data_IF_784759143214
#
_entry.id   IF_784759143214
#
_cell.length_a   1.000
_cell.length_b   1.000
_cell.length_c   1.000
_cell.angle_alpha   90.00
_cell.angle_beta   90.00
_cell.angle_gamma   90.00
#
_symmetry.space_group_name_H-M   'P 1'
#
loop_
_entity.id
_entity.type
_entity.pdbx_description
1 polymer ?
#
# COMPACT_ATOMS: atom_id res chain seq x y z
N UNK A 1 -14.04 -0.83 17.29
CA UNK A 1 -13.99 -0.85 16.03
C UNK A 1 -14.94 0.60 15.29
N UNK A 2 -14.13 1.58 15.42
CA UNK A 2 -14.43 2.61 14.89
C UNK A 2 -13.24 3.51 13.79
N UNK A 3 -13.59 2.41 12.63
CA UNK A 3 -12.67 3.15 11.59
C UNK A 3 -12.69 4.19 11.57
N UNK A 4 -11.54 5.19 11.46
CA UNK A 4 -11.53 6.51 11.20
C UNK A 4 -12.13 6.98 9.55
N UNK A 5 -13.42 6.85 9.51
CA UNK A 5 -13.79 7.49 7.90
C UNK A 5 -13.53 9.08 8.01
N UNK A 6 -12.37 9.48 6.99
CA UNK A 6 -12.15 11.06 6.80
C UNK A 6 -13.12 10.56 5.50
N UNK A 7 -13.74 11.95 5.55
CA UNK A 7 -14.70 12.11 4.83
C UNK A 7 -13.92 13.13 3.72
N UNK A 8 -12.88 13.12 3.11
CA UNK A 8 -12.80 14.32 1.84
C UNK A 8 -14.14 15.21 1.15
N UNK A 9 -14.29 16.04 2.01
CA UNK A 9 -15.74 16.79 1.15
C UNK A 9 -15.18 17.97 0.21
N UNK A 10 -14.94 17.97 -0.97
CA UNK A 10 -14.38 18.96 -1.92
C UNK A 10 -15.70 19.74 -2.09
N UNK A 11 -15.74 20.44 -0.72
CA UNK A 11 -16.58 21.85 -0.92
C UNK A 11 -16.55 22.73 -1.96
N UNK A 12 -16.81 23.10 -2.89
CA UNK A 12 -17.15 23.69 -4.05
C UNK A 12 -17.96 24.94 -3.68
N UNK A 13 -17.19 26.45 -3.75
CA UNK A 13 -17.76 28.06 -3.57
C UNK A 13 -18.08 28.16 -5.23
N UNK A 14 -19.14 28.28 -5.32
CA UNK A 14 -19.26 28.55 -6.68
C UNK A 14 -19.28 29.95 -6.69
N UNK A 15 -18.56 30.14 -7.62
CA UNK A 15 -18.41 31.87 -8.00
C UNK A 15 -19.28 32.26 -8.39
N UNK A 16 -19.98 33.82 -7.93
CA UNK A 16 -21.00 34.24 -8.54
C UNK A 16 -21.19 34.72 -9.72
N UNK A 17 -22.44 33.62 -10.79
CA UNK A 17 -22.86 34.21 -11.69
C UNK A 17 -23.83 35.15 -11.64
N UNK A 18 -24.33 36.47 -11.91
CA UNK A 18 -24.98 37.46 -11.96
C UNK A 18 -26.27 36.67 -12.76
N UNK A 19 -27.19 36.41 -11.75
CA UNK A 19 -28.43 36.63 -12.65
C UNK A 19 -29.41 37.87 -12.45
N UNK A 20 -29.51 38.69 -13.27
CA UNK A 20 -30.58 39.70 -13.07
C UNK A 20 -32.23 38.88 -12.82
N UNK A 21 -32.92 39.80 -12.38
CA UNK A 21 -34.27 39.86 -12.39
C UNK A 21 -34.86 40.80 -11.20
N UNK A 22 -35.84 40.92 -11.27
CA UNK A 22 -36.71 41.74 -10.36
C UNK A 22 -37.84 40.81 -9.49
N UNK A 23 -37.79 41.02 -8.27
CA UNK A 23 -39.11 41.28 -7.37
C UNK A 23 -40.17 40.18 -7.45
N UNK A 24 -40.07 38.99 -6.50
CA UNK A 24 -41.43 39.05 -5.54
C UNK A 24 -41.60 38.03 -4.50
N UNK A 25 -41.38 38.20 -3.40
CA UNK A 25 -42.15 37.90 -2.09
C UNK A 25 -42.43 36.22 -2.11
N UNK A 26 -42.04 35.71 -1.26
CA UNK A 26 -42.97 34.99 -0.11
C UNK A 26 -43.32 33.02 0.26
N UNK A 27 -43.40 32.91 1.42
CA UNK A 27 -43.48 32.13 2.06
C UNK A 27 -43.31 30.46 1.33
N UNK A 28 -42.75 29.48 2.65
CA UNK A 28 -43.03 28.32 3.66
C UNK A 28 -43.48 27.23 3.18
N UNK A 29 -43.68 26.42 3.44
CA UNK A 29 -43.25 24.81 4.09
C UNK A 29 -44.48 24.02 3.20
N UNK A 30 -43.80 23.07 2.42
CA UNK A 30 -44.94 21.78 2.79
C UNK A 30 -44.33 20.79 2.25
N UNK A 31 -44.51 19.33 3.37
CA UNK A 31 -43.41 18.14 3.12
C UNK A 31 -45.41 17.29 2.53
N UNK A 32 -44.71 16.80 1.14
CA UNK A 32 -45.97 15.84 0.88
C UNK A 32 -44.80 14.17 -0.21
N UNK A 33 -44.94 13.35 0.87
CA UNK A 33 -44.70 12.02 -0.03
C UNK A 33 -45.60 11.69 -0.81
N UNK A 34 -45.08 11.95 -2.32
CA UNK A 34 -45.42 11.19 -3.36
C UNK A 34 -44.96 10.07 -4.17
N UNK A 35 -45.88 9.24 -5.00
CA UNK A 35 -45.28 7.54 -5.13
C UNK A 35 -44.20 7.26 -5.79
N UNK A 36 -43.73 5.99 -5.39
CA UNK A 36 -42.85 5.56 -6.81
C UNK A 36 -43.18 5.14 -8.27
N UNK A 37 -42.53 5.90 -8.93
CA UNK A 37 -42.29 5.15 -10.39
C UNK A 37 -40.61 4.68 -10.45
N UNK A 38 -40.54 3.64 -11.33
CA UNK A 38 -39.11 3.17 -11.16
C UNK A 38 -38.27 4.06 -12.14
N UNK A 39 -37.33 4.79 -11.80
CA UNK A 39 -36.84 5.65 -13.15
C UNK A 39 -35.92 4.03 -14.06
N UNK A 40 -36.41 4.43 -15.20
CA UNK A 40 -35.57 3.53 -16.16
C UNK A 40 -34.52 3.72 -16.28
N UNK A 41 -33.38 2.51 -17.08
CA UNK A 41 -31.91 2.13 -16.48
C UNK A 41 -32.02 3.17 -17.98
N UNK A 42 -30.89 4.54 -17.47
CA UNK A 42 -30.34 4.98 -18.77
C UNK A 42 -29.03 5.06 -18.14
N UNK A 43 -28.20 3.78 -19.20
CA UNK A 43 -26.90 3.30 -19.00
C UNK A 43 -26.39 5.07 -19.67
N UNK A 44 -24.98 5.15 -19.82
CA UNK A 44 -24.26 6.13 -19.85
C UNK A 44 -24.09 7.71 -19.39
N UNK A 45 -23.22 7.71 -18.12
CA UNK A 45 -22.52 9.10 -18.19
C UNK A 45 -21.84 9.11 -16.90
N UNK A 46 -21.15 8.23 -16.64
CA UNK A 46 -20.28 8.33 -15.59
C UNK A 46 -18.55 8.47 -16.11
N UNK A 47 -17.77 9.28 -16.84
CA UNK A 47 -16.43 9.54 -17.37
C UNK A 47 -16.75 11.39 -17.62
N UNK A 48 -16.34 12.05 -16.84
CA UNK A 48 -15.94 13.34 -16.69
C UNK A 48 -16.00 14.20 -16.17
N UNK A 49 -15.11 13.87 -14.85
CA UNK A 49 -14.53 14.65 -13.61
C UNK A 49 -12.86 14.88 -13.90
N UNK A 50 -12.06 15.85 -14.12
CA UNK A 50 -10.94 16.06 -14.66
C UNK A 50 -10.16 15.84 -13.39
N UNK A 51 -10.50 16.29 -12.03
CA UNK A 51 -10.12 15.54 -10.63
C UNK A 51 -9.99 14.21 -10.31
N UNK A 52 -10.59 12.93 -11.16
CA UNK A 52 -10.49 11.60 -10.55
C UNK A 52 -9.49 10.73 -10.55
N UNK A 53 -8.55 11.15 -9.13
CA UNK A 53 -7.68 10.15 -9.17
C UNK A 53 -7.58 8.76 -9.43
N UNK A 54 -6.92 8.33 -9.97
CA UNK A 54 -7.62 6.68 -10.66
C UNK A 54 -6.78 5.66 -10.25
N UNK A 55 -7.54 4.34 -9.17
CA UNK A 55 -6.76 3.83 -8.84
C UNK A 55 -6.08 2.24 -10.02
N UNK A 56 -4.83 2.32 -10.07
CA UNK A 56 -3.87 1.53 -11.51
C UNK A 56 -3.40 0.27 -10.86
N UNK A 57 -3.11 -0.93 -11.33
CA UNK A 57 -2.93 -2.05 -10.92
C UNK A 57 -1.38 -1.90 -10.59
N UNK A 58 -0.89 -2.92 -9.95
CA UNK A 58 0.68 -2.66 -9.19
C UNK A 58 1.23 -3.17 -10.24
N UNK A 59 0.96 -3.78 -10.95
CA UNK A 59 1.59 -4.47 -12.44
C UNK A 59 1.99 -3.98 -13.77
N UNK A 60 1.32 -2.07 -13.97
CA UNK A 60 1.61 -2.02 -14.88
C UNK A 60 2.60 -1.45 -15.22
N UNK A 61 2.93 -2.16 -16.60
CA UNK A 61 4.54 -2.32 -17.38
C UNK A 61 4.32 -1.24 -18.13
N UNK A 62 5.37 -0.04 -17.90
CA UNK A 62 6.39 0.38 -19.06
C UNK A 62 6.19 0.10 -19.99
N UNK A 63 6.23 0.51 -21.07
CA UNK A 63 6.19 -0.10 -22.44
C UNK A 63 7.05 1.17 -23.15
N UNK A 64 8.55 1.11 -22.61
CA UNK A 64 9.37 1.49 -23.23
C UNK A 64 9.89 1.41 -24.69
N UNK A 65 9.41 2.24 -25.38
CA UNK A 65 9.78 1.94 -27.10
C UNK A 65 11.42 2.16 -27.14
N UNK A 66 12.62 1.35 -27.29
CA UNK A 66 13.75 1.77 -27.85
C UNK A 66 13.12 1.69 -29.43
N UNK A 67 13.93 2.45 -30.17
CA UNK A 67 14.22 3.25 -31.71
C UNK A 67 15.10 2.04 -32.04
N UNK A 68 14.81 0.90 -32.96
CA UNK A 68 15.53 0.39 -33.66
C UNK A 68 14.69 0.59 -35.01
N UNK A 69 15.95 1.50 -35.85
CA UNK A 69 15.92 1.96 -37.28
C UNK A 69 16.16 0.79 -38.39
N UNK A 70 15.42 -0.09 -39.05
CA UNK A 70 15.56 -1.40 -40.37
C UNK A 70 14.79 -1.03 -41.05
N UNK A 71 14.96 -0.87 -42.23
CA UNK A 71 14.22 -0.79 -43.15
C UNK A 71 14.11 -1.86 -43.86
N UNK A 72 12.78 -2.24 -45.39
CA UNK A 72 11.62 -3.11 -45.37
C UNK A 72 11.60 -4.13 -46.57
N UNK A 73 10.87 -5.57 -45.91
CA UNK A 73 10.04 -6.21 -46.83
C UNK A 73 9.75 -7.31 -45.90
N UNK A 74 8.23 -7.91 -46.00
CA UNK A 74 7.40 -8.14 -47.32
C UNK A 74 6.27 -8.78 -46.45
N UNK A 75 5.22 -8.33 -47.46
CA UNK A 75 3.79 -8.88 -47.29
C UNK A 75 3.63 -10.18 -47.15
N UNK A 76 2.77 -9.76 -45.28
CA UNK A 76 1.32 -11.13 -45.27
C UNK A 76 0.91 -10.85 -44.04
N UNK A 77 -0.66 -11.13 -44.52
CA UNK A 77 -2.01 -10.98 -44.01
C UNK A 77 -1.94 -10.47 -42.87
N UNK A 78 -3.14 -9.51 -43.08
CA UNK A 78 -4.30 -8.56 -42.03
C UNK A 78 -4.69 -9.48 -41.70
N UNK A 79 -4.94 -9.80 -40.32
CA UNK A 79 -5.64 -10.29 -39.03
C UNK A 79 -5.90 -9.24 -38.19
N UNK A 80 -7.02 -8.80 -38.49
CA UNK A 80 -6.91 -7.74 -37.16
C UNK A 80 -7.43 -8.54 -36.18
N UNK A 81 -6.45 -8.66 -35.12
CA UNK A 81 -7.05 -9.13 -33.68
C UNK A 81 -6.58 -7.59 -33.01
N UNK A 82 -8.55 -7.62 -32.71
CA UNK A 82 -8.56 -5.95 -32.19
C UNK A 82 -8.36 -6.83 -30.80
N UNK A 83 -6.80 -6.35 -30.03
CA UNK A 83 -6.23 -6.82 -28.82
C UNK A 83 -6.95 -5.84 -28.19
N UNK A 84 -8.53 -6.49 -27.33
CA UNK A 84 -8.85 -5.60 -26.21
C UNK A 84 -7.88 -5.06 -25.10
N UNK A 85 -7.37 -3.92 -24.95
CA UNK A 85 -6.99 -3.20 -23.84
C UNK A 85 -7.47 -3.20 -22.27
N UNK A 86 -7.42 -4.28 -21.82
CA UNK A 86 -7.71 -4.17 -20.41
C UNK A 86 -7.37 -2.95 -20.09
N UNK A 87 -8.53 -2.30 -19.79
CA UNK A 87 -8.16 -1.20 -19.04
C UNK A 87 -7.06 -1.39 -17.50
N UNK A 88 -6.06 -0.47 -17.54
CA UNK A 88 -5.47 -0.10 -15.95
C UNK A 88 -5.90 0.00 -14.75
N UNK A 89 -7.13 0.03 -14.74
CA UNK A 89 -8.13 0.27 -13.95
C UNK A 89 -8.64 -0.47 -12.87
N UNK A 90 -8.09 -0.58 -11.56
CA UNK A 90 -8.88 -1.97 -10.73
C UNK A 90 -10.27 -1.83 -10.46
N UNK A 91 -11.03 -3.15 -10.38
CA UNK A 91 -12.13 -3.23 -9.97
C UNK A 91 -12.49 -3.01 -8.80
N UNK A 92 -13.91 -2.52 -8.66
CA UNK A 92 -14.06 -2.52 -7.40
C UNK A 92 -13.98 -3.45 -6.50
N UNK A 93 -13.25 -3.13 -4.88
CA UNK A 93 -13.27 -4.27 -3.98
C UNK A 93 -11.57 -4.76 -4.02
N UNK A 94 -10.99 -4.19 -5.49
CA UNK A 94 -9.56 -4.45 -5.47
C UNK A 94 -8.62 -3.93 -5.02
N UNK A 95 -7.10 -3.91 -4.50
CA UNK A 95 -6.30 -2.99 -4.29
C UNK A 95 -5.92 -2.50 -5.26
N UNK A 96 -5.15 -1.02 -5.97
CA UNK A 96 -4.66 -0.55 -6.72
C UNK A 96 -3.78 1.05 -6.17
N UNK A 97 -3.02 1.50 -6.78
CA UNK A 97 -2.27 2.18 -6.23
C UNK A 97 -3.36 3.76 -7.04
N UNK A 98 -2.89 4.47 -5.84
CA UNK A 98 -3.13 5.82 -6.16
C UNK A 98 -2.51 6.48 -7.71
N UNK A 99 -2.97 7.12 -8.43
CA UNK A 99 -2.23 8.66 -9.35
C UNK A 99 -2.98 9.38 -9.38
N UNK A 100 -2.03 10.42 -9.33
CA UNK A 100 -2.36 12.10 -9.90
C UNK A 100 -2.22 12.10 -11.28
N UNK A 101 -3.25 12.15 -11.76
CA UNK A 101 -2.80 13.19 -13.51
C UNK A 101 -1.78 14.46 -13.56
N UNK A 102 -0.94 14.65 -13.60
CA UNK A 102 0.26 15.85 -14.16
C UNK A 102 -0.43 16.30 -15.26
N UNK A 103 -1.09 17.77 -14.67
CA UNK A 103 -1.10 18.48 -16.02
C UNK A 103 -0.65 19.90 -16.33
N UNK A 104 -0.84 20.98 -17.20
CA UNK A 104 -0.39 22.19 -17.09
C UNK A 104 -0.80 22.88 -16.01
N UNK A 105 -1.25 23.00 -14.91
CA UNK A 105 -1.86 23.35 -13.85
C UNK A 105 -1.38 22.72 -12.53
N UNK A 106 -1.29 20.93 -12.64
CA UNK A 106 -0.96 20.51 -11.28
C UNK A 106 0.55 19.69 -11.75
N UNK A 107 1.73 20.60 -11.70
CA UNK A 107 2.94 20.18 -12.43
C UNK A 107 3.66 19.52 -11.24
N UNK A 108 4.43 18.12 -11.54
CA UNK A 108 5.65 18.12 -10.24
C UNK A 108 6.87 18.24 -11.20
N UNK A 109 7.13 19.00 -10.44
CA UNK A 109 8.72 19.82 -11.03
C UNK A 109 9.86 18.76 -10.49
N UNK A 110 10.15 17.57 -9.84
CA UNK A 110 10.92 16.57 -9.42
C UNK A 110 11.29 17.07 -8.26
N UNK A 111 12.25 16.75 -7.91
CA UNK A 111 13.07 16.82 -5.86
C UNK A 111 14.19 17.51 -6.41
N UNK A 112 14.43 18.43 -5.96
CA UNK A 112 15.92 19.15 -5.62
C UNK A 112 17.26 18.38 -5.97
N UNK A 113 17.99 18.13 -7.19
CA UNK A 113 19.14 17.58 -7.13
C UNK A 113 18.76 15.70 -7.62
N UNK A 114 17.97 15.43 -7.81
CA UNK A 114 17.79 14.21 -7.74
C UNK A 114 16.50 13.70 -8.98
N UNK A 115 16.95 13.81 -10.22
CA UNK A 115 16.64 13.72 -11.15
C UNK A 115 15.85 12.27 -12.01
N UNK A 116 16.60 11.08 -10.70
CA UNK A 116 16.23 9.73 -10.66
C UNK A 116 15.38 9.34 -9.96
N UNK A 117 15.02 9.96 -8.64
CA UNK A 117 14.05 9.57 -8.12
C UNK A 117 12.95 10.79 -8.56
N UNK A 118 13.41 11.83 -9.52
CA UNK A 118 11.99 12.31 -10.09
C UNK A 118 11.15 11.35 -10.83
N UNK A 119 12.19 10.91 -12.05
CA UNK A 119 11.69 10.12 -12.91
C UNK A 119 10.82 8.90 -11.95
N UNK A 120 11.39 8.66 -11.22
CA UNK A 120 10.54 7.24 -10.74
C UNK A 120 9.19 7.53 -9.93
N UNK A 121 9.04 9.02 -9.60
CA UNK A 121 8.04 9.00 -9.23
C UNK A 121 6.54 9.37 -10.77
N UNK A 122 7.24 9.46 -11.86
CA UNK A 122 6.27 9.57 -13.30
C UNK A 122 5.80 8.39 -13.89
N UNK A 123 4.62 7.86 -14.02
CA UNK A 123 4.20 6.95 -14.48
C UNK A 123 3.78 7.52 -15.81
N UNK A 124 4.08 6.92 -17.35
CA UNK A 124 3.81 7.76 -18.74
C UNK A 124 3.02 6.93 -19.24
N UNK A 125 2.07 6.94 -20.38
CA UNK A 125 0.97 6.28 -21.16
C UNK A 125 0.18 5.15 -20.43
N UNK A 126 -0.21 5.73 -19.40
CA UNK A 126 -1.17 4.91 -18.15
C UNK A 126 -2.67 4.38 -18.90
N UNK A 127 -3.15 5.79 -19.25
CA UNK A 127 -4.86 5.28 -20.07
C UNK A 127 -4.38 5.83 -21.54
N UNK A 128 -3.47 6.51 -21.60
CA UNK A 128 -3.54 7.05 -23.06
C UNK A 128 -1.66 7.42 -23.80
N UNK A 129 -1.84 7.46 -24.99
CA UNK A 129 -0.47 7.76 -25.28
C UNK A 129 -0.37 9.23 -24.83
N UNK A 130 0.81 9.65 -24.39
CA UNK A 130 0.99 10.80 -23.67
C UNK A 130 0.75 11.70 -22.73
N UNK A 131 -0.09 10.66 -21.89
CA UNK A 131 -0.76 11.25 -20.62
C UNK A 131 1.05 10.86 -19.70
N UNK A 132 0.75 11.58 -18.48
CA UNK A 132 1.54 11.66 -17.21
C UNK A 132 0.87 11.19 -15.97
N UNK A 133 1.42 10.52 -15.21
CA UNK A 133 0.67 10.34 -13.58
C UNK A 133 1.49 10.82 -12.79
N UNK A 134 1.50 11.23 -11.40
CA UNK A 134 2.52 10.92 -10.41
C UNK A 134 1.96 9.55 -9.69
N UNK A 135 3.00 9.26 -9.22
CA UNK A 135 2.52 8.07 -8.44
C UNK A 135 2.66 8.51 -7.02
N UNK A 136 1.73 8.42 -6.31
CA UNK A 136 1.60 8.72 -4.85
C UNK A 136 2.43 7.67 -4.00
N UNK A 137 2.24 6.09 -4.44
CA UNK A 137 2.87 5.42 -3.60
C UNK A 137 1.79 4.75 -2.56
N UNK A 138 0.72 5.75 -2.86
CA UNK A 138 -0.66 4.87 -1.26
C UNK A 138 -1.55 4.03 -2.61
N UNK A 139 -1.52 2.83 -1.68
CA UNK A 139 -2.05 1.95 -2.08
C UNK A 139 -3.63 1.72 -1.97
N UNK A 140 -4.51 1.89 -2.48
CA UNK A 140 -6.41 2.22 -1.76
C UNK A 140 -7.06 0.95 -2.38
N UNK A 141 -8.16 0.78 -1.73
CA UNK A 141 -9.18 0.31 -1.91
C UNK A 141 -10.89 0.94 -2.38
N UNK A 142 -10.92 0.41 -3.44
CA UNK A 142 -12.52 1.43 -3.59
C UNK A 142 -13.39 0.06 -3.43
N UNK A 143 -14.78 0.79 -2.37
CA UNK A 143 -15.40 0.16 -2.51
C UNK A 143 -16.83 -0.06 -3.51
N UNK A 144 -17.54 -0.78 -3.67
CA UNK A 144 -19.18 -0.68 -4.52
C UNK A 144 -19.75 0.43 -4.11
N UNK A 145 -19.75 1.60 -3.36
CA UNK A 145 -20.37 2.28 -2.79
C UNK A 145 -19.16 3.62 -3.29
N UNK A 146 -18.42 3.02 -3.89
CA UNK A 146 -17.56 4.48 -4.35
C UNK A 146 -16.54 5.06 -2.89
N UNK A 147 -16.77 4.53 -1.95
CA UNK A 147 -15.88 4.88 -0.97
C UNK A 147 -14.45 4.26 -1.11
N UNK A 148 -13.06 5.46 -0.90
CA UNK A 148 -11.50 4.84 -0.89
C UNK A 148 -11.38 4.36 0.82
N UNK A 149 -10.88 3.38 0.66
CA UNK A 149 -10.00 2.96 1.72
C UNK A 149 -8.61 3.16 1.88
N UNK A 150 -7.98 3.26 2.78
CA UNK A 150 -6.56 3.51 2.75
C UNK A 150 -6.07 1.81 3.10
N UNK A 151 -5.29 1.00 2.49
CA UNK A 151 -4.58 -0.31 2.51
C UNK A 151 -3.11 -0.19 2.91
N UNK A 152 -2.35 0.24 1.83
CA UNK A 152 -1.14 0.68 2.30
C UNK A 152 -0.04 2.05 1.71
N UNK A 153 1.45 1.49 2.31
CA UNK A 153 2.37 2.23 1.04
C UNK A 153 2.91 1.28 -0.17
N UNK A 154 3.38 1.74 -0.90
CA UNK A 154 4.24 0.81 -2.06
C UNK A 154 5.44 1.22 -1.10
N UNK A 155 6.06 -0.29 -0.59
CA UNK A 155 7.37 -0.08 0.32
C UNK A 155 7.13 -0.43 1.40
N UNK A 156 5.69 -0.77 2.21
CA UNK A 156 5.70 -0.72 3.51
C UNK A 156 4.64 -2.36 3.11
N UNK A 157 5.10 -3.06 2.19
CA UNK A 157 5.08 -4.56 1.75
C UNK A 157 6.53 -5.00 1.55
N UNK A 158 6.34 -6.39 1.96
CA UNK A 158 7.67 -7.46 1.42
C UNK A 158 6.61 -8.93 0.63
N UNK A 159 7.92 -9.40 0.02
CA UNK A 159 7.02 -10.68 -0.46
C UNK A 159 8.17 -11.96 0.27
N UNK A 160 7.40 -12.80 0.67
CA UNK A 160 7.84 -13.58 1.23
C UNK A 160 6.89 -15.47 0.73
N UNK A 161 7.48 -16.48 0.09
CA UNK A 161 7.20 -17.29 -0.33
C UNK A 161 6.00 -17.28 -1.10
N UNK A 162 6.05 -16.35 -1.97
CA UNK A 162 5.36 -15.85 -3.86
C UNK A 162 4.21 -14.97 -2.82
N UNK A 163 3.74 -14.72 -1.54
CA UNK A 163 2.86 -14.08 -0.81
C UNK A 163 3.21 -12.30 -0.77
N UNK A 164 2.28 -11.75 -0.36
CA UNK A 164 2.63 -10.35 0.13
C UNK A 164 2.25 -10.07 1.20
N UNK A 165 3.09 -9.66 2.29
CA UNK A 165 3.04 -8.99 3.84
C UNK A 165 2.61 -7.74 3.95
N UNK A 166 1.44 -7.18 4.14
CA UNK A 166 1.33 -5.64 4.79
C UNK A 166 2.27 -5.44 6.09
N UNK A 167 3.21 -5.05 5.75
CA UNK A 167 3.67 -4.31 7.04
C UNK A 167 2.86 -3.96 8.39
N UNK A 168 2.18 -3.17 7.49
CA UNK A 168 0.99 -1.89 8.37
C UNK A 168 0.21 -3.37 8.89
N UNK A 169 -0.29 -4.13 8.44
CA UNK A 169 -1.55 -4.93 9.25
C UNK A 169 -0.89 -6.15 9.69
N UNK A 170 0.36 -6.38 10.02
CA UNK A 170 1.13 -7.40 11.18
C UNK A 170 1.25 -6.44 11.98
N UNK A 171 2.14 -5.05 12.22
CA UNK A 171 1.87 -4.30 13.31
C UNK A 171 0.49 -4.12 13.70
N UNK A 172 -0.38 -3.80 13.39
CA UNK A 172 -1.84 -3.51 13.82
C UNK A 172 -1.93 -4.64 14.56
N UNK A 173 -1.81 -5.90 14.30
CA UNK A 173 -2.17 -7.06 15.00
C UNK A 173 -1.50 -7.18 16.02
N UNK A 174 0.00 -7.11 16.08
CA UNK A 174 0.91 -7.06 17.19
C UNK A 174 0.39 -6.02 18.52
N UNK A 175 0.08 -4.77 17.66
CA UNK A 175 -0.17 -3.42 18.76
C UNK A 175 -1.78 -3.95 19.63
N UNK A 176 -2.62 -5.30 19.25
CA UNK A 176 -3.63 -5.57 20.04
C UNK A 176 -2.92 -6.43 21.55
N UNK A 177 -1.37 -6.72 21.43
CA UNK A 177 -0.98 -7.07 22.81
C UNK A 177 -0.99 -6.20 23.41
N UNK A 178 -1.09 -6.06 25.16
CA UNK A 178 -1.20 -5.85 26.32
C UNK A 178 0.67 -5.17 26.53
N UNK A 179 0.93 -6.40 26.24
CA UNK A 179 2.26 -6.36 26.58
C UNK A 179 3.64 -5.14 25.82
N UNK A 180 2.95 -5.39 24.46
CA UNK A 180 3.42 -4.66 23.11
C UNK A 180 2.91 -2.60 23.50
N UNK A 181 3.89 -1.77 23.52
CA UNK A 181 4.18 -0.83 23.46
C UNK A 181 3.82 -0.25 21.94
N UNK A 182 5.00 -1.11 21.00
CA UNK A 182 4.99 0.02 19.86
C UNK A 182 5.70 -1.30 18.83
N UNK A 183 5.03 -1.57 17.61
CA UNK A 183 5.55 -2.71 16.54
C UNK A 183 6.30 -1.71 15.76
N UNK A 184 7.12 -2.44 14.70
CA UNK A 184 8.02 -2.04 13.34
C UNK A 184 8.26 -3.37 12.47
N UNK A 185 7.27 -3.47 11.81
CA UNK A 185 6.93 -4.72 10.66
C UNK A 185 8.05 -4.72 9.28
N UNK A 186 9.15 -5.06 9.42
CA UNK A 186 9.75 -5.48 7.96
C UNK A 186 10.37 -6.60 7.61
N UNK A 187 10.67 -6.54 6.48
CA UNK A 187 11.00 -8.02 5.45
C UNK A 187 12.39 -7.85 5.39
N UNK A 188 13.66 -8.98 5.93
CA UNK A 188 14.39 -9.53 5.88
C UNK A 188 14.82 -10.39 5.01
N UNK A 189 16.25 -10.16 4.16
CA UNK A 189 16.67 -11.32 3.59
C UNK A 189 17.35 -12.22 4.22
N UNK A 190 16.62 -14.01 3.85
CA UNK A 190 17.50 -14.91 4.30
C UNK A 190 18.39 -15.37 3.31
N UNK A 191 19.49 -15.95 3.66
CA UNK A 191 20.43 -16.37 2.55
C UNK A 191 20.13 -17.28 1.89
N UNK A 192 20.00 -17.98 0.79
CA UNK A 192 19.65 -19.29 0.02
C UNK A 192 18.13 -18.79 -0.35
N UNK A 193 16.96 -18.09 0.19
CA UNK A 193 15.64 -18.04 0.09
C UNK A 193 15.14 -16.82 -0.80
N UNK A 194 14.69 -17.28 -1.62
CA UNK A 194 13.67 -16.05 -1.99
C UNK A 194 12.58 -15.51 -1.26
N UNK A 195 12.78 -14.01 -1.84
CA UNK A 195 11.58 -12.91 -1.06
C UNK A 195 12.66 -12.51 0.78
N UNK A 196 11.57 -11.94 1.36
CA UNK A 196 12.25 -11.29 2.04
C UNK A 196 11.19 -12.33 3.36
N UNK A 197 11.40 -12.46 5.08
CA UNK A 197 10.81 -13.38 5.74
C UNK A 197 10.55 -11.92 6.77
N UNK A 198 9.24 -12.32 7.15
CA UNK A 198 9.20 -11.25 8.58
C UNK A 198 9.89 -11.08 9.69
N UNK A 199 10.10 -9.59 10.07
CA UNK A 199 11.09 -9.43 10.86
C UNK A 199 10.50 -8.23 12.03
N UNK A 200 9.68 -8.46 13.04
CA UNK A 200 9.44 -7.47 13.82
C UNK A 200 10.28 -6.75 14.68
N UNK A 201 10.50 -5.21 14.47
CA UNK A 201 11.07 -4.64 16.37
C UNK A 201 9.75 -4.31 16.90
N UNK A 202 10.21 -4.40 18.27
CA UNK A 202 9.26 -4.35 19.35
C UNK A 202 9.63 -3.22 20.54
N UNK A 203 8.68 -2.52 20.92
CA UNK A 203 9.24 -1.60 22.27
C UNK A 203 8.15 -3.08 22.62
N UNK A 204 8.70 -3.08 24.40
CA UNK A 204 7.55 -3.47 25.56
C UNK A 204 7.09 -2.49 25.97
N UNK A 205 5.75 -2.84 26.85
CA UNK A 205 5.43 -1.37 27.80
C UNK A 205 6.43 -1.84 29.28
N UNK A 206 6.60 -0.34 30.12
CA UNK A 206 6.89 -0.43 30.76
C UNK A 206 6.97 -1.91 31.87
N UNK A 207 8.10 -2.20 32.60
CA UNK A 207 7.62 -3.49 33.42
C UNK A 207 7.07 -4.68 33.03
N UNK A 208 6.66 -4.83 31.56
CA UNK A 208 6.59 -6.04 30.87
C UNK A 208 7.77 -6.36 30.47
N UNK A 209 7.63 -8.17 29.88
CA UNK A 209 8.47 -9.06 29.30
C UNK A 209 7.69 -9.88 28.48
N UNK A 210 8.41 -9.97 27.24
CA UNK A 210 7.97 -11.13 26.11
C UNK A 210 7.14 -12.33 26.62
N UNK A 211 5.88 -12.22 26.17
CA UNK A 211 5.31 -13.29 26.46
C UNK A 211 5.12 -13.92 25.23
N UNK A 212 6.36 -15.18 24.66
CA UNK A 212 6.51 -15.57 23.11
C UNK A 212 5.46 -16.58 22.40
N UNK A 213 4.75 -16.85 24.10
CA UNK A 213 3.91 -17.61 23.61
C UNK A 213 2.22 -17.48 23.33
N UNK A 214 2.18 -16.39 24.08
CA UNK A 214 0.79 -15.31 23.90
C UNK A 214 0.88 -14.68 22.33
N UNK A 215 1.71 -14.21 22.39
CA UNK A 215 2.36 -13.83 20.74
C UNK A 215 2.38 -14.55 19.93
N UNK A 216 2.44 -15.89 19.67
CA UNK A 216 2.74 -16.72 18.86
C UNK A 216 1.20 -17.13 18.51
N UNK A 217 0.06 -17.35 19.95
CA UNK A 217 -1.15 -17.72 19.90
C UNK A 217 -2.02 -16.71 19.27
N UNK A 218 -1.69 -15.43 19.32
CA UNK A 218 -2.21 -14.12 18.54
C UNK A 218 -2.17 -14.23 17.54
N UNK A 219 -0.97 -14.39 16.94
CA UNK A 219 -0.74 -14.32 15.52
C UNK A 219 -1.05 -15.44 14.49
N UNK A 220 -1.34 -16.78 14.90
CA UNK A 220 -2.01 -18.11 14.53
C UNK A 220 -3.80 -17.75 14.27
N UNK A 221 -4.45 -16.74 15.26
CA UNK A 221 -5.48 -16.53 15.27
C UNK A 221 -5.84 -15.62 14.54
N UNK A 222 -4.48 -14.50 14.10
CA UNK A 222 -5.24 -13.30 13.23
C UNK A 222 -4.90 -13.48 12.19
N UNK A 223 -3.80 -13.99 11.43
CA UNK A 223 -2.95 -13.82 10.58
C UNK A 223 -2.62 -15.28 9.83
N UNK A 224 -2.68 -15.55 8.66
CA UNK A 224 -1.88 -16.30 7.60
C UNK A 224 -0.24 -16.89 7.77
N UNK A 225 -0.01 -18.08 8.28
CA UNK A 225 1.51 -18.31 8.35
C UNK A 225 2.22 -17.64 7.59
N UNK A 226 2.02 -17.53 6.27
CA UNK A 226 3.26 -16.73 5.52
C UNK A 226 3.25 -15.04 6.40
N UNK A 227 2.17 -14.64 7.04
CA UNK A 227 2.57 -13.08 7.19
C UNK A 227 3.06 -13.00 9.00
N UNK A 228 3.23 -14.43 9.65
CA UNK A 228 3.77 -13.99 10.84
C UNK A 228 5.49 -13.68 10.87
N UNK A 229 6.15 -12.84 12.10
CA UNK A 229 7.24 -12.27 11.93
C UNK A 229 8.10 -13.51 12.46
N UNK A 230 8.55 -14.02 11.70
CA UNK A 230 9.61 -15.08 12.31
C UNK A 230 10.64 -14.70 13.01
N UNK A 231 10.87 -13.60 12.89
CA UNK A 231 12.08 -13.05 13.53
C UNK A 231 11.66 -11.99 14.83
N UNK A 232 12.31 -11.68 15.39
CA UNK A 232 12.13 -10.51 16.76
C UNK A 232 12.59 -10.12 17.49
N UNK A 233 12.97 -8.58 17.31
CA UNK A 233 13.81 -7.59 17.75
C UNK A 233 13.23 -6.70 19.10
N UNK A 234 13.43 -7.24 20.28
CA UNK A 234 13.11 -6.06 21.27
C UNK A 234 13.91 -5.01 22.00
N UNK A 235 13.07 -3.86 21.11
CA UNK A 235 14.16 -2.78 21.82
C UNK A 235 13.68 -1.42 22.95
N UNK A 236 14.58 -0.88 23.08
CA UNK A 236 14.29 0.24 24.31
C UNK A 236 13.49 1.30 24.16
N UNK A 237 13.31 1.77 22.40
CA UNK A 237 12.79 2.41 21.77
C UNK A 237 13.02 2.65 20.50
N UNK A 238 12.29 2.87 19.60
CA UNK A 238 11.88 3.04 18.07
C UNK A 238 12.59 4.39 17.47
N UNK A 239 13.75 3.71 16.30
CA UNK A 239 14.32 5.36 15.63
C UNK A 239 13.58 6.17 15.29
N UNK A 240 12.54 7.14 16.13
CA UNK A 240 11.43 7.72 14.89
C UNK A 240 12.19 9.01 14.44
N UNK A 241 12.22 9.14 13.00
CA UNK A 241 12.09 10.56 12.54
C UNK A 241 11.95 11.74 12.96
N UNK A 242 12.19 13.12 12.48
CA UNK A 242 12.00 14.00 13.02
C UNK A 242 10.08 14.08 12.75
N UNK A 243 9.60 13.17 11.63
CA UNK A 243 8.95 13.36 10.64
C UNK A 243 7.58 12.10 11.58
N UNK A 244 7.70 11.82 12.58
CA UNK A 244 7.50 10.67 13.22
C UNK A 244 7.59 9.46 12.15
N UNK A 245 8.18 9.10 10.94
CA UNK A 245 7.77 8.03 10.41
C UNK A 245 9.27 7.18 10.79
N UNK A 246 8.91 5.94 11.18
CA UNK A 246 9.61 4.35 11.56
C UNK A 246 11.01 4.63 10.48
N UNK A 247 12.53 4.27 11.01
CA UNK A 247 13.77 4.30 9.68
C UNK A 247 13.44 3.36 9.74
N UNK A 248 12.78 2.54 8.85
CA UNK A 248 13.15 1.13 8.03
C UNK A 248 14.43 0.79 7.91
N UNK A 249 15.40 1.82 7.33
CA UNK A 249 16.35 1.36 6.20
C UNK A 249 17.54 1.17 7.16
N UNK A 250 17.96 1.38 8.04
CA UNK A 250 19.24 0.85 9.24
C UNK A 250 18.45 -0.60 9.50
N UNK A 251 17.11 -0.98 10.50
CA UNK A 251 16.61 -1.99 10.74
C UNK A 251 17.12 -3.49 9.52
N UNK A 252 16.37 -3.21 8.20
CA UNK A 252 16.22 -3.81 7.32
C UNK A 252 18.01 -4.23 6.79
N UNK A 253 19.01 -3.39 6.94
CA UNK A 253 20.19 -3.41 6.85
C UNK A 253 21.18 -4.12 7.91
N UNK A 254 20.76 -3.83 8.87
CA UNK A 254 21.31 -4.61 10.42
C UNK A 254 20.41 -6.21 10.63
N UNK A 255 19.23 -6.17 10.05
CA UNK A 255 18.59 -7.33 9.79
C UNK A 255 18.83 -8.35 11.31
N UNK A 256 19.02 -9.41 11.47
CA UNK A 256 18.81 -10.19 12.57
C UNK A 256 20.47 -11.18 12.81
N UNK A 257 21.76 -10.22 12.22
CA UNK A 257 22.71 -10.52 12.87
C UNK A 257 23.17 -9.96 14.16
N UNK A 258 23.48 -11.15 15.13
CA UNK A 258 23.59 -10.60 16.76
C UNK A 258 25.10 -10.02 16.41
N UNK A 259 26.32 -10.15 16.00
CA UNK A 259 27.32 -9.55 15.77
C UNK A 259 27.16 -7.75 15.51
N UNK A 260 25.73 -7.40 14.99
CA UNK A 260 25.71 -5.95 14.63
C UNK A 260 24.26 -5.69 15.35
N UNK A 261 24.02 -6.42 15.76
CA UNK A 261 22.57 -6.14 16.83
C UNK A 261 23.16 -6.44 18.11
N UNK A 262 22.88 -5.20 19.01
CA UNK A 262 22.60 -5.16 20.63
C UNK A 262 21.87 -5.74 21.08
N UNK A 263 20.89 -5.45 20.64
CA UNK A 263 19.53 -5.65 21.06
C UNK A 263 19.12 -7.40 21.10
N UNK A 264 18.18 -7.76 21.96
CA UNK A 264 17.62 -9.05 22.51
C UNK A 264 16.70 -9.36 21.11
N UNK A 265 17.43 -10.45 20.45
CA UNK A 265 16.72 -11.03 19.38
C UNK A 265 16.05 -11.94 19.78
N UNK A 266 14.75 -13.14 18.92
CA UNK A 266 14.26 -13.88 19.27
C UNK A 266 14.15 -14.13 17.37
N UNK A 267 13.83 -16.06 17.42
CA UNK A 267 13.26 -16.96 16.61
C UNK A 267 11.61 -17.28 16.69
N UNK A 268 11.15 -17.40 16.19
CA UNK A 268 9.74 -17.80 16.25
C UNK A 268 10.15 -19.61 15.93
N UNK A 269 10.24 -20.37 16.81
CA UNK A 269 9.79 -21.94 16.93
C UNK A 269 8.36 -22.03 17.06
N UNK A 270 8.19 -22.34 15.82
CA UNK A 270 6.88 -23.05 15.20
C UNK A 270 6.43 -24.13 16.16
N UNK A 271 7.00 -25.32 15.66
CA UNK A 271 7.00 -26.42 16.46
C UNK A 271 6.64 -26.48 18.18
N UNK A 272 6.74 -25.69 18.86
CA UNK A 272 7.42 -25.20 19.98
C UNK A 272 5.91 -24.21 20.37
N UNK A 273 5.42 -23.56 19.28
CA UNK A 273 4.39 -22.32 19.56
C UNK A 273 4.96 -21.36 20.44
N UNK A 274 6.59 -20.85 20.09
CA UNK A 274 7.13 -20.15 21.09
C UNK A 274 8.26 -19.25 20.20
N UNK A 275 8.69 -17.64 20.85
CA UNK A 275 9.48 -17.31 20.73
C UNK A 275 10.67 -17.37 21.54
N UNK A 276 11.87 -18.10 20.91
CA UNK A 276 13.59 -18.71 21.62
C UNK A 276 14.57 -17.36 21.28
N UNK A 277 14.94 -17.08 22.48
CA UNK A 277 16.62 -16.49 21.99
C UNK A 277 16.94 -16.86 20.60
N UNK A 278 17.84 -16.06 19.87
CA UNK A 278 18.29 -16.18 18.96
C UNK A 278 19.53 -16.03 19.12
N UNK A 279 20.07 -17.54 19.90
CA UNK A 279 21.42 -17.77 20.10
C UNK A 279 22.45 -17.95 18.72
N UNK A 280 24.07 -18.38 19.08
CA UNK A 280 24.39 -17.78 17.52
C UNK A 280 24.85 -19.10 17.35
N UNK A 281 24.31 -20.31 17.37
CA UNK A 281 23.77 -21.38 17.01
C UNK A 281 22.83 -21.95 16.33
N UNK A 282 21.30 -21.02 16.53
CA UNK A 282 20.14 -21.06 16.12
C UNK A 282 20.50 -19.66 14.94
N UNK A 283 20.96 -18.98 14.84
CA UNK A 283 21.26 -17.95 13.48
C UNK A 283 22.24 -18.13 12.63
N UNK A 284 23.43 -19.53 13.05
CA UNK A 284 24.19 -20.33 11.96
C UNK A 284 23.31 -21.19 11.26
N UNK A 285 22.53 -22.01 12.24
CA UNK A 285 21.65 -22.73 11.00
C UNK A 285 20.42 -22.34 10.54
N UNK A 286 20.16 -20.80 10.85
CA UNK A 286 18.95 -20.16 9.80
C UNK A 286 20.11 -19.66 8.40
N UNK A 287 20.85 -19.15 8.85
CA UNK A 287 22.16 -18.40 7.59
C UNK A 287 22.46 -19.86 6.97
N UNK A 288 22.92 -20.99 7.07
CA UNK A 288 23.46 -21.84 6.70
C UNK A 288 22.28 -22.84 6.09
N UNK A 289 21.19 -22.96 6.41
CA UNK A 289 19.93 -23.07 5.63
C UNK A 289 19.37 -24.60 6.51
N UNK A 290 20.04 -24.99 7.41
CA UNK A 290 19.80 -26.16 8.05
C UNK A 290 18.32 -25.71 9.19
N UNK A 291 17.98 -25.20 9.43
CA UNK A 291 16.81 -24.67 9.91
C UNK A 291 15.81 -24.00 9.13
N UNK A 292 14.95 -24.71 8.44
CA UNK A 292 13.54 -24.34 7.79
C UNK A 292 12.39 -23.63 7.93
N UNK A 293 11.60 -23.01 7.59
CA UNK A 293 10.65 -22.22 8.14
C UNK A 293 10.08 -21.41 6.93
#
# INVERSE_FOLDING_TARGET
MTRLVQRVSATFVPEGGKCKDTETRGSCCDWKEEHREPPVLVEDKLFASPLLSLLVSSGAKTRTRTDQKQEPEERQGCSETQNDVSSPAVAPGEAGILVAPLTAVNRFLGYAGDQVQSEKKLLRNVLKVGDVYFNTGDLLLLDRRGFLYFHDCIGDTFRWKGENVSTTEVSDVLDLLDFIQEANVYGVTIPGREGRAGMAAVVLKQDQQLDGKRLYQHLVKSLPAYAWPWLLRIQSSLDVTETFKQQKTKLVQEAFNPDLVGDPLYFLHAPQGDYVPLEASLYRGIVSGEIHF
#
